data_IF_294069238722
#
_entry.id   IF_294069238722
#
_cell.length_a   1.000
_cell.length_b   1.000
_cell.length_c   1.000
_cell.angle_alpha   90.00
_cell.angle_beta   90.00
_cell.angle_gamma   90.00
#
_symmetry.space_group_name_H-M   'P 1'
#
loop_
_entity.id
_entity.type
_entity.pdbx_description
1 polymer ?
#
# COMPACT_ATOMS: atom_id res chain seq x y z
N UNK A 1 44.64 24.46 66.90
CA UNK A 1 45.18 23.64 67.56
C UNK A 1 46.59 23.28 66.79
N UNK A 2 46.95 22.98 65.94
CA UNK A 2 48.85 23.08 64.97
C UNK A 2 48.96 25.08 65.26
N UNK A 3 48.59 25.78 65.46
CA UNK A 3 48.95 26.84 65.40
C UNK A 3 49.84 27.22 66.76
N UNK A 4 49.19 26.39 67.93
CA UNK A 4 49.52 26.46 68.85
C UNK A 4 50.61 25.71 69.82
N UNK A 5 51.51 24.83 68.57
CA UNK A 5 52.53 23.96 68.53
C UNK A 5 53.74 24.39 68.99
N UNK A 6 53.89 25.75 68.41
CA UNK A 6 54.85 26.46 68.54
C UNK A 6 55.45 26.71 70.19
N UNK A 7 54.28 26.82 71.35
CA UNK A 7 54.71 27.19 72.28
C UNK A 7 54.93 25.88 73.27
N UNK A 8 54.79 24.43 72.71
CA UNK A 8 55.36 23.17 73.50
C UNK A 8 56.40 22.92 73.30
N UNK A 9 57.27 22.27 74.47
CA UNK A 9 58.33 22.05 75.12
C UNK A 9 58.99 20.76 73.67
N UNK A 10 60.07 21.18 72.78
CA UNK A 10 60.17 20.35 72.21
C UNK A 10 60.73 18.72 71.99
N UNK A 11 60.05 18.43 73.33
CA UNK A 11 60.62 17.01 73.67
C UNK A 11 59.22 16.75 73.46
N UNK A 12 58.29 16.93 74.25
CA UNK A 12 56.18 16.61 73.69
C UNK A 12 56.47 17.05 72.43
N UNK A 13 56.41 17.79 71.34
CA UNK A 13 56.13 18.00 70.71
C UNK A 13 55.27 16.73 69.73
N UNK A 14 55.96 15.59 69.48
CA UNK A 14 55.89 14.63 68.60
C UNK A 14 54.84 14.03 69.00
N UNK A 15 54.80 13.98 70.78
CA UNK A 15 53.39 13.27 71.48
C UNK A 15 52.07 14.32 70.99
N UNK A 16 52.32 15.52 71.46
CA UNK A 16 51.13 16.75 71.03
C UNK A 16 50.65 15.95 69.53
N UNK A 17 51.15 16.47 68.74
CA UNK A 17 51.18 16.17 66.81
C UNK A 17 50.44 14.78 67.00
N UNK A 18 50.99 13.85 67.32
CA UNK A 18 50.18 12.93 67.20
C UNK A 18 48.32 12.84 68.08
N UNK A 19 48.65 13.25 68.94
CA UNK A 19 47.16 13.42 69.46
C UNK A 19 46.10 14.29 68.73
N UNK A 20 46.68 15.46 68.08
CA UNK A 20 46.61 16.45 66.99
C UNK A 20 45.81 15.91 66.18
N UNK A 21 46.67 15.04 65.12
CA UNK A 21 46.13 14.23 64.24
C UNK A 21 45.41 13.22 64.25
N UNK A 22 45.71 12.56 65.48
CA UNK A 22 44.54 11.53 65.55
C UNK A 22 43.11 11.78 66.10
N UNK A 23 42.80 12.84 66.65
CA UNK A 23 41.50 13.73 66.47
C UNK A 23 41.27 14.58 65.04
N UNK A 24 42.18 14.29 64.42
CA UNK A 24 41.70 15.15 63.15
C UNK A 24 41.17 13.94 62.32
N UNK A 25 41.94 13.09 62.32
CA UNK A 25 41.42 11.60 61.17
C UNK A 25 39.78 11.73 61.88
N UNK A 26 40.18 11.41 63.29
CA UNK A 26 38.50 11.04 64.07
C UNK A 26 37.55 12.35 63.65
N UNK A 27 37.83 13.43 63.90
CA UNK A 27 36.44 14.24 63.18
C UNK A 27 36.48 14.32 61.75
N UNK A 28 37.47 14.01 60.90
CA UNK A 28 36.71 13.63 59.37
C UNK A 28 36.43 12.29 59.13
N UNK A 29 36.83 11.25 59.98
CA UNK A 29 35.89 10.06 59.46
C UNK A 29 34.41 10.75 60.14
N UNK A 30 33.97 10.90 61.37
CA UNK A 30 33.34 11.53 61.75
C UNK A 30 32.19 12.20 60.85
N UNK A 31 33.36 13.43 60.44
CA UNK A 31 32.13 14.25 58.52
C UNK A 31 31.80 13.73 57.97
N UNK A 32 33.03 12.64 57.27
CA UNK A 32 32.47 11.97 55.76
C UNK A 32 31.19 10.28 56.20
N UNK A 33 31.01 10.07 57.30
CA UNK A 33 30.19 9.31 57.52
C UNK A 33 28.98 9.93 57.66
N UNK A 34 28.85 11.15 58.14
CA UNK A 34 27.66 12.17 58.38
C UNK A 34 27.14 12.47 56.99
N UNK A 35 28.44 12.95 56.08
CA UNK A 35 27.91 13.09 54.66
C UNK A 35 27.49 12.22 54.05
N UNK A 36 28.00 10.75 54.19
CA UNK A 36 27.93 9.94 52.79
C UNK A 36 26.42 9.53 53.70
N UNK A 37 25.61 9.72 55.13
CA UNK A 37 24.35 9.37 55.01
C UNK A 37 23.35 10.46 54.88
N UNK A 38 24.03 11.41 55.03
CA UNK A 38 22.76 12.62 54.44
C UNK A 38 22.62 12.65 52.67
N UNK A 39 23.67 12.27 52.00
CA UNK A 39 23.62 12.20 50.44
C UNK A 39 22.76 11.18 50.34
N UNK A 40 23.36 10.10 51.13
CA UNK A 40 22.38 8.61 50.94
C UNK A 40 20.92 8.67 51.34
N UNK A 41 20.41 9.47 52.33
CA UNK A 41 18.91 10.35 52.61
C UNK A 41 18.00 10.88 51.89
N UNK A 42 18.62 11.36 50.68
CA UNK A 42 18.23 12.65 50.01
C UNK A 42 17.53 12.10 48.29
N UNK A 43 18.07 10.88 48.42
CA UNK A 43 17.50 10.31 46.68
C UNK A 43 16.47 9.11 46.49
N UNK A 44 15.65 8.63 47.42
CA UNK A 44 15.08 7.24 47.48
C UNK A 44 13.22 7.72 47.62
N UNK A 45 13.46 9.32 48.27
CA UNK A 45 11.91 9.62 47.40
C UNK A 45 12.12 9.23 46.41
N UNK A 46 11.85 7.60 45.39
CA UNK A 46 11.53 7.75 44.19
C UNK A 46 9.92 8.02 43.92
N UNK A 47 10.19 9.38 42.98
CA UNK A 47 9.29 9.95 42.07
C UNK A 47 8.14 8.33 41.98
N UNK A 48 7.01 8.12 42.79
CA UNK A 48 6.86 7.36 42.19
C UNK A 48 4.90 7.83 41.23
N UNK A 49 6.10 7.23 40.11
CA UNK A 49 6.24 7.62 38.58
C UNK A 49 5.21 6.35 37.77
N UNK A 50 3.86 6.71 37.83
CA UNK A 50 2.94 5.58 37.11
C UNK A 50 3.74 5.31 35.74
N UNK A 51 4.65 4.64 35.52
CA UNK A 51 5.01 3.70 34.02
C UNK A 51 3.84 3.61 33.12
N UNK A 52 2.33 3.14 33.90
CA UNK A 52 1.38 2.88 32.95
C UNK A 52 0.96 4.37 32.23
N UNK A 53 1.20 5.30 33.04
CA UNK A 53 0.26 6.52 32.74
C UNK A 53 1.03 6.69 30.69
N UNK A 54 -0.36 7.13 29.99
CA UNK A 54 -0.19 7.04 28.46
C UNK A 54 1.05 8.56 28.46
N UNK A 55 1.82 7.81 27.49
CA UNK A 55 3.16 9.63 27.52
C UNK A 55 2.49 10.69 26.70
N UNK A 56 3.23 11.72 26.71
CA UNK A 56 3.04 12.30 25.18
C UNK A 56 2.79 11.77 24.20
N UNK A 57 2.26 11.55 23.44
CA UNK A 57 2.25 10.64 21.91
C UNK A 57 1.57 11.69 20.63
N UNK A 58 2.70 11.41 20.05
CA UNK A 58 1.73 12.28 18.87
C UNK A 58 1.12 10.62 17.43
N UNK A 59 0.09 11.53 17.29
CA UNK A 59 -0.92 10.58 16.66
C UNK A 59 -0.42 10.48 15.29
N UNK A 60 -0.21 9.23 15.22
CA UNK A 60 0.38 8.39 14.02
C UNK A 60 -0.86 8.46 12.74
N UNK A 61 -0.30 8.93 11.64
CA UNK A 61 -1.60 8.98 10.25
C UNK A 61 -1.50 7.84 10.37
N UNK A 62 -2.51 7.63 9.20
CA UNK A 62 -2.79 6.37 8.43
C UNK A 62 -2.80 6.83 7.03
N UNK A 63 -2.85 5.44 6.04
CA UNK A 63 -2.83 5.45 4.87
C UNK A 63 -4.31 5.10 4.56
N UNK A 64 -4.87 5.79 3.42
CA UNK A 64 -6.34 5.27 2.95
C UNK A 64 -5.79 4.15 2.40
N UNK A 65 -7.00 3.17 2.44
CA UNK A 65 -7.23 1.53 2.37
C UNK A 65 -6.84 1.53 1.03
N UNK A 66 -7.01 2.37 0.14
CA UNK A 66 -7.04 2.13 -1.55
C UNK A 66 -5.51 2.34 -1.50
N UNK A 67 -5.31 3.31 -0.93
CA UNK A 67 -3.35 3.62 -1.24
C UNK A 67 -2.46 2.25 -0.89
N UNK A 68 -3.35 1.42 0.50
CA UNK A 68 -2.59 1.03 0.96
C UNK A 68 -3.24 -0.84 -0.02
N UNK A 69 -3.86 -1.20 -0.45
CA UNK A 69 -4.67 -2.17 -1.44
C UNK A 69 -3.60 -1.98 -2.82
N UNK A 70 -3.59 -0.46 -3.53
CA UNK A 70 -2.76 -0.53 -4.72
C UNK A 70 -1.46 -0.53 -4.27
N UNK A 71 -0.72 -0.24 -3.23
CA UNK A 71 0.85 -0.27 -3.12
C UNK A 71 1.39 -2.26 -3.13
N UNK A 72 -0.06 -2.89 -2.32
CA UNK A 72 0.29 -4.32 -1.77
C UNK A 72 0.23 -5.23 -3.77
N UNK A 73 -1.07 -4.40 -4.80
CA UNK A 73 -0.73 -5.14 -5.70
C UNK A 73 0.55 -4.40 -6.68
N UNK A 74 0.84 -3.36 -6.61
CA UNK A 74 2.10 -3.12 -7.20
C UNK A 74 3.26 -3.86 -6.67
N UNK A 75 3.74 -3.96 -5.48
CA UNK A 75 4.80 -4.79 -4.90
C UNK A 75 4.29 -6.08 -5.34
N UNK A 76 3.33 -7.23 -5.68
CA UNK A 76 3.35 -8.43 -6.17
C UNK A 76 3.68 -8.45 -7.25
N UNK A 77 2.84 -7.43 -8.27
CA UNK A 77 3.47 -7.30 -9.97
C UNK A 77 4.90 -7.19 -9.76
N UNK A 78 5.23 -5.79 -9.49
CA UNK A 78 7.14 -5.98 -9.05
C UNK A 78 7.70 -7.00 -9.20
N UNK A 79 7.57 -7.40 -7.79
CA UNK A 79 8.08 -9.27 -7.91
C UNK A 79 8.11 -10.17 -8.61
N UNK A 80 7.63 -9.77 -9.04
CA UNK A 80 7.65 -10.87 -11.11
C UNK A 80 7.83 -10.34 -12.08
N UNK A 81 8.12 -9.44 -11.74
CA UNK A 81 8.82 -8.50 -13.10
C UNK A 81 8.32 -7.72 -14.02
N UNK A 82 6.72 -7.26 -13.18
CA UNK A 82 5.97 -6.18 -14.29
C UNK A 82 7.05 -4.55 -13.97
N UNK A 83 6.67 -3.78 -15.01
CA UNK A 83 7.03 -2.32 -14.57
C UNK A 83 5.66 -1.57 -14.35
N UNK A 84 5.56 -0.56 -13.91
CA UNK A 84 4.17 0.28 -14.06
C UNK A 84 4.09 1.59 -14.84
N UNK A 85 3.40 1.72 -15.59
CA UNK A 85 3.04 2.90 -16.56
C UNK A 85 1.79 3.40 -15.77
N UNK A 86 1.64 5.11 -16.36
CA UNK A 86 0.69 5.82 -15.97
C UNK A 86 0.20 6.47 -17.07
N UNK A 87 -1.07 7.23 -17.07
CA UNK A 87 -1.27 7.61 -18.69
C UNK A 87 -2.55 8.60 -17.93
N UNK A 88 -3.22 9.08 -19.12
CA UNK A 88 -3.97 10.38 -18.98
C UNK A 88 -5.36 9.76 -18.57
N UNK A 89 -5.86 10.50 -17.75
CA UNK A 89 -7.39 10.17 -17.36
C UNK A 89 -8.66 10.90 -18.27
N UNK A 90 -8.04 12.27 -18.96
CA UNK A 90 -8.89 12.46 -19.87
C UNK A 90 -8.35 11.99 -21.58
N UNK A 91 -8.95 11.53 -22.07
CA UNK A 91 -8.37 10.64 -23.65
C UNK A 91 -9.02 11.06 -24.96
N UNK A 92 -9.07 10.76 -26.39
CA UNK A 92 -9.96 10.80 -26.79
C UNK A 92 -10.48 9.38 -27.27
N UNK A 93 -11.65 9.47 -27.82
CA UNK A 93 -12.62 7.79 -28.07
C UNK A 93 -11.90 6.70 -28.59
N UNK A 94 -10.62 6.98 -30.03
CA UNK A 94 -9.53 6.03 -30.10
C UNK A 94 -9.13 5.45 -29.15
N UNK A 95 -8.33 6.13 -28.04
CA UNK A 95 -7.66 5.49 -27.56
C UNK A 95 -8.04 4.53 -26.37
N UNK A 96 -9.38 5.53 -25.54
CA UNK A 96 -10.59 4.35 -24.64
C UNK A 96 -11.69 3.67 -25.64
N UNK A 97 -11.62 3.64 -26.83
CA UNK A 97 -12.50 2.53 -27.58
C UNK A 97 -12.05 1.93 -28.86
N UNK A 98 -12.36 2.74 -29.80
CA UNK A 98 -11.98 2.18 -31.50
C UNK A 98 -10.89 1.34 -31.33
N UNK A 99 -9.63 1.46 -30.38
CA UNK A 99 -8.44 0.92 -30.65
C UNK A 99 -8.08 -0.19 -30.03
N UNK A 100 -9.71 -0.44 -29.19
CA UNK A 100 -9.67 -1.96 -27.93
C UNK A 100 -10.58 -2.31 -28.57
N UNK A 101 -10.68 -2.50 -29.97
CA UNK A 101 -11.93 -2.90 -31.16
C UNK A 101 -13.73 -2.96 -30.68
N UNK A 102 -13.58 -2.05 -30.01
CA UNK A 102 -14.98 -1.64 -29.41
C UNK A 102 -15.72 -0.64 -30.64
N UNK A 103 -17.12 -1.50 -31.11
CA UNK A 103 -17.86 -1.18 -32.20
C UNK A 103 -18.41 0.42 -32.20
N UNK A 104 -19.12 1.29 -32.50
CA UNK A 104 -19.21 2.34 -32.66
C UNK A 104 -20.61 2.25 -31.84
N UNK A 105 -21.35 1.31 -32.22
CA UNK A 105 -22.39 0.95 -31.94
C UNK A 105 -22.51 0.45 -29.99
N UNK A 106 -21.32 0.15 -29.64
CA UNK A 106 -21.29 -0.58 -28.19
C UNK A 106 -21.70 0.11 -27.18
N UNK A 107 -22.95 -0.47 -26.19
CA UNK A 107 -23.11 0.47 -24.98
C UNK A 107 -22.43 1.22 -24.24
N UNK A 108 -21.54 0.63 -23.78
CA UNK A 108 -19.99 1.38 -23.28
C UNK A 108 -19.33 2.38 -23.92
N UNK A 109 -20.37 2.84 -24.98
CA UNK A 109 -19.59 4.25 -26.18
C UNK A 109 -20.85 5.21 -26.02
N UNK A 110 -22.26 4.99 -25.38
CA UNK A 110 -22.96 5.68 -25.11
C UNK A 110 -23.01 7.00 -24.07
N UNK A 111 -23.18 7.80 -24.32
CA UNK A 111 -23.30 9.01 -23.12
C UNK A 111 -24.04 8.52 -22.00
N UNK A 112 -24.93 7.45 -21.78
CA UNK A 112 -25.39 7.01 -21.19
C UNK A 112 -24.56 6.54 -19.93
N UNK A 113 -23.12 5.81 -20.27
CA UNK A 113 -22.50 5.09 -19.47
C UNK A 113 -20.95 5.66 -19.48
N UNK A 114 -20.60 6.93 -20.35
CA UNK A 114 -19.49 7.42 -20.46
C UNK A 114 -19.31 9.07 -20.09
N UNK A 115 -18.73 9.79 -19.19
CA UNK A 115 -18.52 11.04 -19.06
C UNK A 115 -17.63 11.52 -19.81
N UNK A 116 -18.54 12.13 -21.30
CA UNK A 116 -17.53 13.25 -22.11
C UNK A 116 -17.68 14.84 -22.27
N UNK A 117 -16.57 15.24 -22.32
CA UNK A 117 -15.69 16.23 -21.49
C UNK A 117 -15.96 17.23 -23.40
N UNK A 118 -15.77 16.86 -24.24
CA UNK A 118 -16.23 17.61 -25.32
C UNK A 118 -16.26 16.45 -26.42
N UNK A 119 -16.53 16.96 -27.78
CA UNK A 119 -16.65 15.82 -29.00
C UNK A 119 -15.64 14.95 -28.91
N UNK A 120 -15.98 13.45 -29.11
CA UNK A 120 -14.97 12.24 -29.30
C UNK A 120 -13.38 12.43 -28.10
N UNK A 121 -13.60 13.32 -26.81
CA UNK A 121 -12.92 13.23 -25.88
C UNK A 121 -13.70 13.07 -24.22
N UNK A 122 -13.32 11.91 -23.72
CA UNK A 122 -14.01 11.13 -22.71
C UNK A 122 -13.05 11.12 -21.34
N UNK A 123 -13.59 10.89 -20.02
CA UNK A 123 -13.06 10.87 -19.11
C UNK A 123 -12.78 9.18 -19.29
N UNK A 124 -11.25 8.43 -18.97
CA UNK A 124 -11.67 7.36 -19.69
C UNK A 124 -12.29 5.63 -18.32
N UNK A 125 -12.82 4.79 -18.83
CA UNK A 125 -13.78 4.03 -18.25
C UNK A 125 -12.89 3.38 -17.79
N UNK A 126 -11.70 2.77 -18.27
CA UNK A 126 -11.05 1.84 -18.33
C UNK A 126 -9.28 2.35 -18.07
N UNK A 127 -8.07 1.49 -17.56
CA UNK A 127 -6.85 2.30 -17.90
C UNK A 127 -6.22 1.70 -19.42
N UNK A 128 -7.11 0.54 -19.55
CA UNK A 128 -6.70 -0.13 -20.90
C UNK A 128 -6.06 1.13 -22.04
N UNK A 129 -6.34 2.16 -22.06
CA UNK A 129 -6.40 3.59 -22.90
C UNK A 129 -4.72 3.45 -22.65
N UNK A 130 -4.02 3.71 -21.86
CA UNK A 130 -2.62 3.62 -21.40
C UNK A 130 -2.01 2.33 -21.96
N UNK A 131 -2.63 1.39 -22.08
CA UNK A 131 -1.74 0.11 -23.06
C UNK A 131 -1.61 0.48 -24.38
N UNK A 132 -2.72 0.76 -25.13
CA UNK A 132 -2.84 1.87 -26.57
C UNK A 132 -1.56 2.31 -26.58
N UNK A 133 -2.10 3.31 -25.56
CA UNK A 133 -0.62 4.63 -25.86
C UNK A 133 0.58 3.81 -25.78
N UNK A 134 1.33 3.06 -24.53
CA UNK A 134 1.96 1.87 -24.63
C UNK A 134 2.68 1.36 -25.85
N UNK A 135 1.52 0.59 -25.98
CA UNK A 135 2.28 -0.37 -27.27
C UNK A 135 2.61 0.70 -28.93
N UNK A 136 2.04 1.99 -29.14
CA UNK A 136 1.95 2.45 -29.76
C UNK A 136 3.49 3.28 -29.68
N UNK A 137 3.64 3.29 -28.68
CA UNK A 137 5.34 4.51 -28.51
C UNK A 137 6.45 3.20 -27.86
N UNK A 138 6.19 1.80 -27.71
CA UNK A 138 7.09 0.55 -27.02
C UNK A 138 7.32 -0.39 -28.24
N UNK A 139 8.60 -1.13 -28.83
CA UNK A 139 8.54 -2.30 -29.54
C UNK A 139 8.33 -3.32 -28.05
N UNK A 140 7.52 -4.46 -28.63
CA UNK A 140 7.63 -5.91 -27.90
C UNK A 140 9.10 -6.35 -26.91
N UNK A 141 9.25 -7.16 -26.31
CA UNK A 141 8.07 -7.64 -25.22
C UNK A 141 7.59 -6.67 -24.22
N UNK A 142 6.71 -6.95 -23.84
CA UNK A 142 6.08 -5.76 -23.39
C UNK A 142 5.07 -6.39 -22.03
N UNK A 143 5.61 -5.42 -20.12
CA UNK A 143 5.18 -6.65 -19.35
C UNK A 143 4.86 -5.38 -18.21
N UNK A 144 3.57 -5.09 -18.55
CA UNK A 144 3.07 -3.88 -17.56
C UNK A 144 2.40 -3.53 -16.95
N UNK A 145 1.83 -3.35 -15.47
CA UNK A 145 0.30 -2.97 -15.11
C UNK A 145 0.42 -1.36 -14.82
N UNK A 146 -1.01 -1.19 -14.79
CA UNK A 146 -1.28 0.06 -15.54
C UNK A 146 -2.49 0.68 -14.21
N UNK A 147 -1.91 1.20 -12.97
CA UNK A 147 -2.70 1.96 -12.24
C UNK A 147 -3.11 2.92 -12.30
N UNK A 148 -4.74 3.16 -12.16
CA UNK A 148 -5.49 4.69 -12.63
C UNK A 148 -6.72 4.56 -12.22
N UNK A 149 -7.25 6.01 -11.75
CA UNK A 149 -8.67 6.40 -11.35
C UNK A 149 -9.47 6.29 -13.20
N UNK A 150 -10.10 5.70 -12.89
CA UNK A 150 -11.43 5.67 -14.05
C UNK A 150 -12.64 6.08 -13.46
N UNK A 151 -13.60 6.20 -14.47
CA UNK A 151 -14.89 6.81 -14.25
C UNK A 151 -15.97 6.75 -15.43
N UNK A 152 -17.01 6.06 -14.93
CA UNK A 152 -18.02 5.62 -15.20
C UNK A 152 -19.66 6.48 -14.94
N UNK A 153 -20.48 7.12 -15.98
CA UNK A 153 -21.87 7.48 -15.46
C UNK A 153 -22.97 6.52 -14.57
N UNK A 154 -22.47 5.87 -13.76
CA UNK A 154 -23.35 5.03 -13.54
C UNK A 154 -23.86 5.55 -12.05
N UNK A 155 -25.03 5.07 -11.71
CA UNK A 155 -25.76 5.09 -10.63
C UNK A 155 -25.01 5.16 -8.68
N UNK A 156 -24.79 5.48 -8.19
CA UNK A 156 -23.73 5.97 -7.20
C UNK A 156 -24.74 4.80 -6.12
N UNK A 157 -24.58 3.61 -5.74
CA UNK A 157 -24.82 3.00 -4.67
C UNK A 157 -24.03 2.43 -3.74
N UNK A 158 -24.12 1.19 -2.95
CA UNK A 158 -23.17 0.71 -2.10
C UNK A 158 -22.36 -0.36 -2.42
N UNK A 159 -22.49 -0.53 -4.05
CA UNK A 159 -21.56 -1.31 -4.69
C UNK A 159 -21.00 -0.69 -5.98
N UNK A 160 -21.57 0.44 -6.57
CA UNK A 160 -20.56 1.32 -7.39
C UNK A 160 -21.05 2.69 -7.27
N UNK A 161 -19.76 3.31 -8.00
CA UNK A 161 -19.29 4.83 -7.29
C UNK A 161 -18.41 5.07 -8.76
N UNK A 162 -19.41 6.64 -9.38
CA UNK A 162 -18.95 6.94 -10.65
C UNK A 162 -17.50 7.38 -10.71
N UNK A 163 -16.57 7.13 -9.46
CA UNK A 163 -15.04 7.67 -9.83
C UNK A 163 -14.88 6.00 -9.28
N UNK A 164 -13.53 5.04 -9.72
CA UNK A 164 -13.50 3.87 -8.79
C UNK A 164 -11.64 4.43 -9.12
N UNK A 165 -10.94 3.07 -8.82
CA UNK A 165 -9.58 2.74 -9.37
C UNK A 165 -9.63 1.51 -10.03
N UNK A 166 -8.55 1.38 -11.08
CA UNK A 166 -7.80 -0.03 -11.47
C UNK A 166 -6.97 -0.32 -11.73
N UNK A 167 -6.53 -1.43 -11.88
CA UNK A 167 -4.93 -1.85 -12.02
C UNK A 167 -5.35 -2.95 -13.24
N UNK A 168 -4.85 -2.49 -14.86
CA UNK A 168 -4.64 -3.02 -15.56
C UNK A 168 -3.69 -3.62 -15.73
N UNK A 169 -3.34 -4.72 -16.11
CA UNK A 169 -2.09 -5.51 -17.33
C UNK A 169 -2.27 -5.74 -18.26
N UNK A 170 -0.46 -5.82 -18.89
CA UNK A 170 -0.57 -5.71 -20.09
C UNK A 170 0.51 -6.72 -20.52
N UNK A 171 0.39 -8.49 -21.02
CA UNK A 171 2.07 -8.69 -21.33
C UNK A 171 1.77 -9.19 -22.86
N UNK A 172 3.04 -8.94 -23.63
CA UNK A 172 3.08 -9.03 -24.70
C UNK A 172 4.39 -9.88 -25.21
N UNK A 173 4.43 -11.04 -25.55
CA UNK A 173 6.03 -11.68 -25.92
C UNK A 173 5.60 -12.60 -27.01
N UNK A 174 6.58 -13.03 -28.06
CA UNK A 174 6.69 -14.53 -29.06
C UNK A 174 5.29 -15.59 -28.37
N UNK A 175 5.92 -16.12 -26.94
CA UNK A 175 6.19 -17.28 -26.81
C UNK A 175 4.68 -17.17 -25.42
N UNK A 176 3.48 -16.67 -25.43
CA UNK A 176 2.73 -16.42 -24.14
C UNK A 176 1.47 -16.85 -24.74
N UNK A 177 0.69 -18.09 -23.56
CA UNK A 177 -0.73 -18.81 -23.49
C UNK A 177 -0.83 -18.16 -22.53
N UNK A 178 -2.65 -18.69 -22.49
CA UNK A 178 -3.96 -18.37 -21.71
C UNK A 178 -3.18 -19.59 -20.74
N UNK A 179 -2.65 -20.45 -20.21
CA UNK A 179 -1.77 -20.61 -19.02
C UNK A 179 -0.81 -20.01 -18.34
N UNK A 180 -0.15 -19.10 -19.02
CA UNK A 180 0.64 -17.66 -18.44
C UNK A 180 -0.52 -16.63 -17.80
N UNK A 181 -1.62 -16.51 -18.38
CA UNK A 181 -2.77 -15.97 -17.76
C UNK A 181 -3.11 -16.48 -16.58
N UNK A 182 -3.34 -17.94 -16.46
CA UNK A 182 -3.88 -18.10 -15.34
C UNK A 182 -2.91 -18.42 -14.22
N UNK A 183 -1.91 -18.77 -14.83
CA UNK A 183 -0.85 -18.75 -13.92
C UNK A 183 -0.46 -17.57 -12.62
N UNK A 184 -0.19 -16.07 -13.37
CA UNK A 184 0.57 -15.06 -12.33
C UNK A 184 -1.15 -14.47 -11.87
N UNK A 185 -2.45 -14.93 -12.61
CA UNK A 185 -3.37 -14.52 -11.60
C UNK A 185 -3.59 -15.83 -10.74
N UNK A 186 -4.00 -16.64 -10.69
CA UNK A 186 -3.81 -17.79 -9.34
C UNK A 186 -2.45 -17.51 -8.33
N UNK A 187 -1.31 -16.65 -9.12
CA UNK A 187 -0.31 -16.35 -7.60
C UNK A 187 -1.01 -15.44 -7.17
N UNK A 188 -1.19 -13.94 -8.18
CA UNK A 188 -1.83 -12.55 -7.99
C UNK A 188 -3.20 -13.05 -6.50
N UNK A 189 -4.07 -13.96 -6.73
CA UNK A 189 -5.14 -14.17 -5.63
C UNK A 189 -4.85 -14.89 -4.82
N UNK A 190 -3.84 -15.97 -4.37
CA UNK A 190 -3.06 -16.53 -3.09
C UNK A 190 -2.07 -15.70 -2.51
N UNK A 191 -1.53 -14.57 -3.44
CA UNK A 191 -0.95 -13.23 -2.53
C UNK A 191 -1.47 -12.44 -2.33
N UNK A 192 -3.11 -11.90 -2.35
CA UNK A 192 -3.72 -11.04 -1.76
C UNK A 192 -4.48 -11.61 -0.99
N UNK A 193 -5.55 -12.94 -0.88
CA UNK A 193 -6.54 -13.50 -0.14
C UNK A 193 -5.89 -14.78 0.87
N UNK A 194 -4.88 -14.93 0.65
CA UNK A 194 -4.54 -16.21 0.80
C UNK A 194 -4.25 -17.82 0.51
N UNK A 195 -3.37 -19.09 0.77
CA UNK A 195 -3.23 -20.23 -0.39
C UNK A 195 -4.45 -20.64 0.04
N UNK A 196 -5.50 -20.57 0.82
CA UNK A 196 -6.45 -21.37 1.33
C UNK A 196 -8.13 -20.78 -0.04
N UNK A 197 -7.60 -19.82 -0.71
CA UNK A 197 -8.78 -18.70 -1.23
C UNK A 197 -8.89 -19.98 -2.64
N UNK A 198 -10.60 -20.36 -2.77
CA UNK A 198 -11.09 -21.29 -4.01
C UNK A 198 -11.45 -20.38 -4.66
N UNK A 199 -10.84 -20.44 -5.95
CA UNK A 199 -10.91 -18.98 -7.64
C UNK A 199 -11.46 -20.38 -8.46
N UNK A 200 -12.10 -19.59 -9.38
CA UNK A 200 -12.64 -20.18 -10.46
C UNK A 200 -12.49 -19.23 -11.90
N UNK A 201 -12.70 -19.66 -13.20
CA UNK A 201 -12.18 -18.76 -14.25
C UNK A 201 -13.53 -19.50 -14.91
N UNK A 202 -14.32 -18.57 -15.17
CA UNK A 202 -15.98 -18.40 -16.18
C UNK A 202 -15.51 -17.76 -17.75
N UNK A 203 -15.83 -18.75 -18.80
CA UNK A 203 -15.70 -17.71 -19.99
C UNK A 203 -16.18 -16.40 -19.89
N UNK A 204 -16.14 -15.52 -20.80
CA UNK A 204 -16.80 -14.14 -20.44
C UNK A 204 -16.87 -13.53 -22.05
N UNK A 205 -16.74 -12.07 -22.10
CA UNK A 205 -16.64 -11.71 -23.44
C UNK A 205 -16.67 -10.13 -23.38
N UNK A 206 -14.88 -9.79 -23.67
CA UNK A 206 -14.51 -8.10 -23.62
C UNK A 206 -13.87 -8.18 -25.37
N UNK A 207 -14.32 -6.78 -25.90
CA UNK A 207 -14.02 -6.89 -27.56
C UNK A 207 -12.63 -6.42 -27.72
N UNK A 208 -11.22 -6.24 -26.38
CA UNK A 208 -10.29 -6.47 -26.73
C UNK A 208 -9.76 -8.04 -26.32
N UNK A 209 -10.03 -9.09 -26.13
CA UNK A 209 -10.02 -10.33 -26.00
C UNK A 209 -10.33 -11.14 -26.54
N UNK A 210 -9.51 -12.28 -26.76
CA UNK A 210 -10.50 -13.43 -27.61
C UNK A 210 -9.44 -14.79 -27.93
N UNK A 211 -9.16 -15.76 -26.71
CA UNK A 211 -10.70 -15.68 -25.58
C UNK A 211 -10.39 -14.93 -24.12
N UNK A 212 -11.88 -14.64 -24.00
CA UNK A 212 -12.07 -14.12 -22.48
C UNK A 212 -12.66 -14.71 -21.69
N UNK A 213 -12.46 -14.27 -20.29
CA UNK A 213 -12.75 -14.70 -18.81
C UNK A 213 -13.08 -13.66 -17.97
N UNK A 214 -13.65 -14.10 -16.82
CA UNK A 214 -13.29 -13.94 -15.49
C UNK A 214 -13.37 -14.49 -14.55
N UNK A 215 -12.71 -14.05 -13.01
CA UNK A 215 -12.10 -15.02 -12.49
C UNK A 215 -13.03 -14.30 -11.10
N UNK A 216 -13.59 -15.21 -10.97
CA UNK A 216 -14.46 -15.01 -9.04
C UNK A 216 -13.46 -16.02 -8.36
N UNK A 217 -13.99 -15.82 -6.72
CA UNK A 217 -13.25 -15.95 -5.67
C UNK A 217 -14.77 -16.46 -4.62
N UNK A 218 -14.61 -17.90 -3.97
CA UNK A 218 -15.70 -17.99 -3.00
C UNK A 218 -15.40 -17.22 -1.61
N UNK A 219 -16.60 -16.60 -2.00
CA UNK A 219 -16.76 -15.95 -0.11
C UNK A 219 -17.59 -16.64 0.74
N UNK A 220 -16.60 -17.41 1.72
CA UNK A 220 -17.21 -18.13 2.88
C UNK A 220 -18.21 -17.49 4.00
N UNK A 221 -17.85 -16.01 3.86
CA UNK A 221 -19.16 -15.03 5.11
C UNK A 221 -20.23 -15.56 4.17
N UNK A 222 -20.32 -15.08 2.70
CA UNK A 222 -21.64 -14.89 2.34
C UNK A 222 -21.71 -16.07 1.39
N UNK A 223 -21.63 -17.58 1.16
CA UNK A 223 -21.97 -18.76 0.85
C UNK A 223 -21.78 -18.02 -1.05
N UNK A 224 -21.22 -17.66 -1.49
CA UNK A 224 -21.47 -16.99 -2.73
C UNK A 224 -19.93 -16.66 -3.68
N UNK A 225 -19.96 -16.70 -4.79
CA UNK A 225 -19.10 -16.74 -5.65
C UNK A 225 -19.37 -14.91 -5.95
N UNK A 226 -17.60 -14.35 -5.88
CA UNK A 226 -17.50 -12.98 -6.30
C UNK A 226 -16.57 -12.83 -7.22
N UNK A 227 -17.39 -11.89 -8.26
CA UNK A 227 -16.18 -11.39 -9.26
C UNK A 227 -15.17 -10.48 -8.84
N UNK A 228 -13.68 -10.71 -9.13
CA UNK A 228 -12.63 -9.95 -8.86
C UNK A 228 -12.00 -8.95 -10.03
N UNK A 229 -12.32 -9.92 -11.49
CA UNK A 229 -11.24 -9.23 -12.36
C UNK A 229 -11.88 -10.07 -13.89
N UNK A 230 -11.54 -9.34 -14.98
CA UNK A 230 -11.65 -10.05 -16.12
C UNK A 230 -10.08 -9.42 -16.47
N UNK A 231 -10.43 -11.18 -18.01
CA UNK A 231 -8.68 -11.08 -18.03
C UNK A 231 -9.25 -11.72 -19.68
N UNK A 232 -7.93 -11.87 -20.56
CA UNK A 232 -8.27 -12.91 -21.82
C UNK A 232 -6.48 -12.32 -22.11
N UNK A 233 -6.85 -13.21 -23.63
CA UNK A 233 -5.68 -12.97 -24.72
C UNK A 233 -5.69 -12.01 -25.44
N UNK A 234 -5.25 -11.25 -25.67
CA UNK A 234 -5.13 -9.87 -26.52
C UNK A 234 -5.86 -10.09 -27.98
N UNK A 235 -6.91 -9.84 -28.57
CA UNK A 235 -7.42 -9.75 -29.71
C UNK A 235 -6.55 -9.64 -30.91
N UNK A 236 -6.24 -10.10 -31.81
CA UNK A 236 -5.40 -9.69 -32.74
C UNK A 236 -5.74 -8.32 -33.37
N UNK A 237 -7.48 -7.92 -33.59
CA UNK A 237 -7.52 -6.65 -34.37
C UNK A 237 -6.47 -5.34 -33.35
N UNK A 238 -6.52 -6.08 -31.71
CA UNK A 238 -6.23 -4.66 -31.24
C UNK A 238 -4.17 -4.31 -31.30
N UNK A 239 -3.49 -5.77 -31.97
CA UNK A 239 -2.53 -5.65 -32.17
C UNK A 239 -2.41 -5.04 -33.64
N UNK A 240 -3.55 -5.34 -34.84
CA UNK A 240 -2.89 -4.73 -35.37
C UNK A 240 -3.24 -3.29 -35.81
N UNK A 241 -4.55 -2.43 -34.52
CA UNK A 241 -4.70 -1.29 -34.65
C UNK A 241 -2.89 -0.34 -33.90
N UNK A 242 -2.61 -1.29 -33.50
CA UNK A 242 -1.15 -0.49 -32.70
C UNK A 242 0.15 -0.80 -33.62
N UNK A 243 -0.08 -1.79 -34.93
CA UNK A 243 0.73 -2.08 -35.70
C UNK A 243 1.80 -3.30 -35.08
N UNK A 244 1.75 -4.35 -34.29
CA UNK A 244 1.83 -5.20 -33.98
C UNK A 244 1.52 -6.24 -35.09
N UNK A 245 2.40 -6.94 -35.39
CA UNK A 245 2.03 -8.33 -36.35
C UNK A 245 1.54 -9.30 -35.42
N UNK A 246 0.50 -10.09 -35.31
CA UNK A 246 -0.47 -11.26 -34.54
C UNK A 246 0.26 -12.11 -35.05
N UNK A 247 0.54 -12.52 -36.29
CA UNK A 247 1.36 -14.05 -36.04
C UNK A 247 2.56 -14.36 -35.35
N UNK A 248 3.44 -13.04 -35.27
CA UNK A 248 4.47 -12.90 -34.51
C UNK A 248 4.05 -13.18 -32.45
N UNK A 249 3.43 -11.79 -32.74
CA UNK A 249 3.17 -11.44 -30.75
C UNK A 249 1.90 -12.19 -30.18
N UNK A 250 2.06 -12.22 -29.04
CA UNK A 250 0.84 -12.81 -28.23
C UNK A 250 0.86 -12.20 -27.06
N UNK A 251 -0.24 -12.25 -26.50
CA UNK A 251 -0.37 -11.62 -25.24
C UNK A 251 -1.67 -12.11 -24.86
N UNK A 252 -1.69 -11.74 -23.07
CA UNK A 252 -2.74 -11.39 -22.50
C UNK A 252 -2.72 -10.21 -21.35
N UNK A 253 -4.22 -9.82 -21.17
CA UNK A 253 -4.17 -8.55 -20.28
C UNK A 253 -5.63 -9.04 -19.25
N UNK A 254 -5.84 -8.28 -18.51
CA UNK A 254 -6.50 -8.20 -17.01
C UNK A 254 -6.82 -6.84 -16.50
N UNK A 255 -7.78 -6.72 -15.82
CA UNK A 255 -8.53 -5.99 -15.24
C UNK A 255 -9.23 -5.97 -14.07
N UNK A 256 -8.70 -5.01 -12.64
CA UNK A 256 -9.99 -5.26 -11.45
C UNK A 256 -9.81 -4.35 -10.74
N UNK A 257 -10.79 -4.11 -10.42
CA UNK A 257 -11.20 -3.13 -9.68
C UNK A 257 -10.41 -2.72 -7.87
N UNK A 258 -9.87 -1.93 -7.60
CA UNK A 258 -9.04 -2.22 -6.23
C UNK A 258 -10.22 -1.67 -4.56
N UNK A 259 -10.97 -0.83 -5.31
CA UNK A 259 -11.96 -0.93 -4.47
C UNK A 259 -12.65 -2.71 -4.28
N UNK A 260 -13.18 -3.43 -5.00
CA UNK A 260 -13.56 -4.59 -4.77
C UNK A 260 -12.69 -5.41 -4.06
N UNK A 261 -11.38 -5.27 -4.56
CA UNK A 261 -10.45 -5.88 -3.68
C UNK A 261 -10.20 -5.64 -2.04
N UNK A 262 -10.14 -4.27 -1.71
CA UNK A 262 -10.01 -3.61 -0.53
C UNK A 262 -11.42 -4.28 -0.08
N UNK A 263 -12.46 -3.80 -0.13
CA UNK A 263 -13.92 -4.44 0.49
C UNK A 263 -13.75 -5.69 0.96
N UNK A 264 -13.52 -6.34 -0.17
CA UNK A 264 -13.52 -8.54 0.33
C UNK A 264 -12.29 -8.63 0.92
N UNK A 265 -10.69 -7.98 0.84
CA UNK A 265 -10.26 -8.18 2.09
C UNK A 265 -10.12 -7.30 3.30
N UNK A 266 -10.79 -6.46 3.24
CA UNK A 266 -10.75 -5.63 4.78
C UNK A 266 -12.38 -5.90 5.42
N UNK A 267 -13.29 -6.77 4.45
CA UNK A 267 -14.39 -6.80 5.17
C UNK A 267 -15.69 -5.56 4.90
N UNK A 268 -15.29 -4.69 4.22
CA UNK A 268 -15.73 -3.20 3.69
C UNK A 268 -17.36 -3.65 3.30
N UNK A 269 -18.58 -2.92 3.55
CA UNK A 269 -19.63 -3.57 2.93
C UNK A 269 -20.10 -2.51 1.33
N UNK A 270 -19.18 -1.45 1.87
CA UNK A 270 -20.17 0.10 1.08
C UNK A 270 -18.71 0.62 0.50
N UNK A 271 -19.05 0.36 -0.89
CA UNK A 271 -17.82 1.47 -1.70
C UNK A 271 -17.80 2.84 -1.55
N UNK A 272 -18.78 3.48 -0.93
CA UNK A 272 -19.14 5.03 -0.74
C UNK A 272 -17.90 5.31 0.50
N UNK A 273 -18.08 4.38 1.31
CA UNK A 273 -16.84 5.07 2.44
C UNK A 273 -15.66 5.44 2.50
N UNK A 274 -15.03 4.88 1.66
CA UNK A 274 -13.77 5.49 0.66
C UNK A 274 -13.67 6.54 0.61
N UNK A 275 -14.43 7.42 -0.21
CA UNK A 275 -14.90 8.70 -0.59
C UNK A 275 -15.66 9.53 0.41
N UNK A 276 -16.30 9.16 1.35
CA UNK A 276 -16.92 9.82 2.10
C UNK A 276 -15.49 10.56 2.97
N UNK A 277 -14.42 9.86 3.10
CA UNK A 277 -13.28 10.31 4.17
C UNK A 277 -13.70 10.50 5.41
N UNK A 278 -14.06 9.58 6.16
CA UNK A 278 -14.57 10.07 7.66
C UNK A 278 -13.66 9.44 8.18
N UNK A 279 -12.90 10.39 9.27
CA UNK A 279 -11.91 9.58 10.09
C UNK A 279 -12.05 8.73 10.62
N UNK A 280 -12.95 7.99 11.29
CA UNK A 280 -13.46 7.03 12.27
C UNK A 280 -12.95 5.74 11.13
N UNK A 281 -13.74 5.98 10.13
CA UNK A 281 -13.24 5.07 9.08
C UNK A 281 -11.73 4.92 8.58
N UNK A 282 -10.94 5.72 8.65
CA UNK A 282 -9.53 5.71 8.24
C UNK A 282 -9.08 5.67 8.94
N UNK A 283 -9.19 6.21 10.65
CA UNK A 283 -8.19 5.39 11.60
C UNK A 283 -8.04 3.51 12.00
N UNK A 284 -9.11 2.76 10.93
CA UNK A 284 -9.00 1.78 11.36
C UNK A 284 -8.02 0.97 10.61
N UNK A 285 -7.48 1.58 9.88
CA UNK A 285 -6.53 0.87 8.20
C UNK A 285 -4.71 1.33 8.77
#
# INVERSE_FOLDING_TARGET
MYAQMGSIAPEDRPKAGKVINDLKEECTHLFEDQEKKYISSDSTQGDSLDYTLPGETQRLGSRHPISKTLQEIKDIFTSVGFHIAYGPEIDDDYHNFTALNFPQHHPARDMQDTFFVQKDVVLRTHTSNVQIHLMENTQPPLRYIVPGRVYRNEAISFKSYCLFHQVEALVVDKNISFGDLKGILEYFVKRVFGSSVTMRFRPSFFPFTEPSAEVDIWDEKRGQWLEILGCGMVDPAVFENVGYDPKIWHGYAFGLGIERIAMLKYGISDIRLFFQNDKRFLDQF
#
